data_IF_885600768803
#
_entry.id   IF_885600768803
#
_cell.length_a   1.000
_cell.length_b   1.000
_cell.length_c   1.000
_cell.angle_alpha   90.00
_cell.angle_beta   90.00
_cell.angle_gamma   90.00
#
_symmetry.space_group_name_H-M   'P 1'
#
loop_
_entity.id
_entity.type
_entity.pdbx_description
1 polymer ?
#
# COMPACT_ATOMS: atom_id res chain seq x y z
N UNK A 1 9.99 -17.29 17.10
CA UNK A 1 9.99 -16.68 15.62
C UNK A 1 9.33 -16.69 14.47
N UNK A 2 8.31 -15.96 14.18
CA UNK A 2 7.49 -15.43 13.13
C UNK A 2 7.74 -15.20 12.03
N UNK A 3 7.41 -15.77 10.75
CA UNK A 3 7.96 -15.20 9.34
C UNK A 3 6.84 -15.52 9.08
N UNK A 4 6.47 -13.85 8.52
CA UNK A 4 5.70 -13.16 7.25
C UNK A 4 6.31 -13.24 5.90
N UNK A 5 5.21 -14.17 5.29
CA UNK A 5 5.85 -14.29 3.80
C UNK A 5 5.09 -13.33 2.69
N UNK A 6 5.22 -12.45 2.05
CA UNK A 6 4.36 -10.81 0.95
C UNK A 6 5.18 -11.22 -0.27
N UNK A 7 4.12 -11.64 -1.34
CA UNK A 7 4.95 -11.33 -2.71
C UNK A 7 6.05 -12.41 -2.59
N UNK A 8 7.16 -12.38 -2.97
CA UNK A 8 8.39 -13.06 -3.59
C UNK A 8 9.27 -12.45 -2.56
N UNK A 9 9.01 -12.07 -1.17
CA UNK A 9 9.82 -11.34 0.00
C UNK A 9 9.32 -12.36 1.05
N UNK A 10 10.50 -12.75 2.19
CA UNK A 10 10.16 -12.99 3.80
C UNK A 10 10.82 -12.09 4.53
N UNK A 11 9.36 -11.64 5.22
CA UNK A 11 9.79 -10.80 6.92
C UNK A 11 10.05 -11.56 7.81
N UNK A 12 11.10 -11.53 7.98
CA UNK A 12 11.75 -12.34 9.33
C UNK A 12 13.15 -11.71 10.43
N UNK A 13 12.98 -12.03 11.72
CA UNK A 13 13.91 -11.48 12.66
C UNK A 13 15.52 -11.52 11.58
N UNK A 14 16.15 -10.38 12.24
CA UNK A 14 17.34 -10.42 11.35
C UNK A 14 17.43 -10.40 10.06
N UNK A 15 16.56 -10.01 9.45
CA UNK A 15 16.90 -9.73 7.78
C UNK A 15 16.59 -8.25 7.85
N UNK A 16 17.05 -7.37 7.11
CA UNK A 16 16.81 -6.25 6.74
C UNK A 16 16.10 -6.29 5.37
N UNK A 17 15.12 -5.76 5.09
CA UNK A 17 14.55 -5.14 3.96
C UNK A 17 14.58 -3.91 3.13
N UNK A 18 14.38 -3.77 2.20
CA UNK A 18 14.58 -2.32 1.87
C UNK A 18 13.24 -2.22 0.48
N UNK A 19 12.44 -1.00 1.51
CA UNK A 19 11.37 -0.65 0.74
C UNK A 19 11.47 0.94 0.29
N UNK A 20 10.78 0.83 -1.05
CA UNK A 20 10.97 2.12 -1.65
C UNK A 20 9.59 2.69 -1.99
N UNK A 21 9.43 4.09 -1.73
CA UNK A 21 8.36 4.72 -2.01
C UNK A 21 8.11 5.26 -3.16
N UNK A 22 6.70 4.64 -3.69
CA UNK A 22 6.18 5.30 -5.17
C UNK A 22 5.25 6.66 -4.50
N UNK A 23 5.96 8.10 -4.80
CA UNK A 23 5.07 8.74 -3.89
C UNK A 23 4.78 10.39 -5.47
N UNK A 24 4.32 10.20 -5.99
CA UNK A 24 4.16 10.81 -7.30
C UNK A 24 2.32 10.61 -7.35
N UNK A 25 2.07 11.97 -8.26
CA UNK A 25 0.56 12.45 -8.24
C UNK A 25 0.06 11.86 -9.61
N UNK A 26 0.70 11.65 -10.80
CA UNK A 26 0.51 10.98 -11.99
C UNK A 26 0.65 9.26 -12.35
N UNK A 27 -0.72 9.12 -12.83
CA UNK A 27 -0.18 7.80 -13.45
C UNK A 27 0.73 7.31 -14.21
N UNK A 28 1.44 8.43 -14.42
CA UNK A 28 2.68 7.57 -15.84
C UNK A 28 3.78 7.93 -15.04
N UNK A 29 4.12 8.85 -13.93
CA UNK A 29 5.37 9.17 -12.82
C UNK A 29 5.39 7.43 -12.06
N UNK A 30 3.87 7.06 -11.28
CA UNK A 30 3.80 6.01 -10.82
C UNK A 30 4.03 4.76 -11.21
N UNK A 31 3.66 4.63 -12.79
CA UNK A 31 4.31 3.36 -13.63
C UNK A 31 5.03 3.68 -14.02
N UNK A 32 6.12 4.19 -13.71
CA UNK A 32 7.37 4.87 -14.29
C UNK A 32 8.44 4.02 -12.83
N UNK A 33 7.61 4.70 -12.20
CA UNK A 33 8.71 4.27 -10.77
C UNK A 33 8.57 2.59 -10.34
N UNK A 34 7.27 2.33 -10.68
CA UNK A 34 7.03 0.69 -10.04
C UNK A 34 8.04 -0.10 -11.24
N UNK A 35 7.88 0.57 -12.20
CA UNK A 35 9.17 -0.68 -13.32
C UNK A 35 10.44 -0.82 -12.70
N UNK A 36 10.82 0.74 -12.79
CA UNK A 36 12.09 0.85 -12.20
C UNK A 36 12.49 0.07 -10.48
N UNK A 37 11.21 0.10 -9.70
CA UNK A 37 11.40 -0.64 -8.69
C UNK A 37 11.84 -2.25 -9.07
N UNK A 38 11.05 -2.68 -9.59
CA UNK A 38 10.51 -4.08 -10.35
C UNK A 38 11.93 -5.16 -10.77
N UNK A 39 12.62 -3.96 -11.86
CA UNK A 39 13.51 -4.29 -12.35
C UNK A 39 15.25 -3.91 -11.51
N UNK A 40 15.30 -3.69 -10.19
CA UNK A 40 16.16 -3.01 -8.95
C UNK A 40 16.67 -4.56 -8.57
N UNK A 41 17.96 -4.63 -8.34
CA UNK A 41 18.36 -5.91 -7.67
C UNK A 41 18.61 -5.17 -6.05
N UNK A 42 18.18 -3.95 -5.65
CA UNK A 42 18.08 -3.56 -4.16
C UNK A 42 16.71 -3.55 -3.60
N UNK A 43 15.70 -2.98 -4.30
CA UNK A 43 14.72 -2.98 -3.56
C UNK A 43 13.99 -4.43 -3.58
N UNK A 44 13.49 -4.26 -2.04
CA UNK A 44 13.03 -5.83 -1.84
C UNK A 44 10.94 -5.46 -1.91
N UNK A 45 10.56 -4.12 -1.56
CA UNK A 45 9.18 -4.08 -1.21
C UNK A 45 9.08 -2.68 -1.99
N UNK A 46 8.04 -2.40 -2.72
CA UNK A 46 7.26 -0.88 -3.01
C UNK A 46 5.86 -0.64 -2.45
N UNK A 47 6.34 0.52 -1.98
CA UNK A 47 5.48 1.47 -1.12
C UNK A 47 4.68 2.28 -1.86
N UNK A 48 3.17 2.14 -2.71
CA UNK A 48 2.74 3.12 -2.42
C UNK A 48 2.14 4.12 -1.96
N UNK A 49 2.27 5.34 -1.88
CA UNK A 49 2.13 6.42 -1.45
C UNK A 49 0.76 6.85 -1.84
N UNK A 50 -0.57 6.48 -1.59
CA UNK A 50 -1.40 6.68 -2.25
C UNK A 50 -1.93 8.44 -1.84
N UNK A 51 -1.47 8.96 -0.87
CA UNK A 51 -1.72 10.13 -0.59
C UNK A 51 -1.45 11.03 -1.73
N UNK A 52 -0.24 10.71 -2.20
CA UNK A 52 -0.28 11.85 -3.16
C UNK A 52 -0.48 11.64 -4.87
N UNK A 53 -1.40 10.30 -4.85
CA UNK A 53 -2.01 10.18 -5.97
C UNK A 53 -2.96 10.93 -6.05
N UNK A 54 -3.44 12.14 -7.24
CA UNK A 54 -4.15 12.81 -7.45
C UNK A 54 -5.63 12.30 -7.90
N UNK A 55 -6.03 10.93 -8.33
CA UNK A 55 -8.02 10.05 -8.12
C UNK A 55 -7.38 9.26 -6.97
N UNK A 56 -6.81 9.65 -5.88
CA UNK A 56 -6.75 8.58 -4.75
C UNK A 56 -8.43 7.95 -3.89
N UNK A 57 -9.33 9.09 -4.22
CA UNK A 57 -10.51 8.84 -4.50
C UNK A 57 -11.25 8.35 -5.16
N UNK A 58 -10.70 7.78 -6.18
CA UNK A 58 -11.57 7.01 -7.41
C UNK A 58 -11.69 5.71 -7.54
N UNK A 59 -12.24 4.71 -6.93
CA UNK A 59 -11.64 3.20 -6.29
C UNK A 59 -11.52 2.93 -7.60
N UNK A 60 -12.26 2.76 -8.68
CA UNK A 60 -12.16 2.25 -10.40
C UNK A 60 -10.35 2.54 -10.65
N UNK A 61 -10.55 3.57 -10.47
CA UNK A 61 -8.70 4.43 -11.02
C UNK A 61 -7.91 3.57 -9.68
N UNK A 62 -8.01 4.14 -8.46
CA UNK A 62 -7.05 3.10 -8.00
C UNK A 62 -6.71 2.09 -8.18
N UNK A 63 -7.77 1.06 -7.86
CA UNK A 63 -7.62 -0.86 -8.42
C UNK A 63 -7.10 -1.08 -9.63
N UNK A 64 -8.01 0.15 -10.41
CA UNK A 64 -6.60 -0.30 -11.94
C UNK A 64 -5.00 0.03 -11.65
N UNK A 65 -5.08 0.75 -11.24
CA UNK A 65 -3.51 1.44 -11.32
C UNK A 65 -2.47 0.12 -10.13
N UNK A 66 -3.41 0.35 -9.28
CA UNK A 66 -2.85 -0.98 -8.25
C UNK A 66 -2.42 -2.20 -9.11
N UNK A 67 -3.52 -2.82 -9.75
CA UNK A 67 -2.87 -3.80 -10.82
C UNK A 67 -1.56 -3.90 -11.54
N UNK A 68 -1.80 -2.11 -12.15
CA UNK A 68 -0.35 -2.48 -13.07
C UNK A 68 0.79 -2.03 -12.17
N UNK A 69 0.77 -1.84 -11.38
CA UNK A 69 1.97 -1.47 -10.07
C UNK A 69 1.99 -2.93 -9.95
N UNK A 70 1.47 -3.60 -9.57
CA UNK A 70 2.04 -5.14 -9.08
C UNK A 70 2.61 -5.87 -10.53
N UNK A 71 1.70 -5.68 -11.53
CA UNK A 71 2.41 -6.46 -12.61
C UNK A 71 4.01 -6.01 -12.84
N UNK A 72 4.31 -4.90 -12.48
CA UNK A 72 5.62 -4.19 -12.67
C UNK A 72 6.60 -4.52 -11.76
N UNK A 73 5.96 -4.67 -10.60
CA UNK A 73 6.72 -5.24 -9.72
C UNK A 73 7.49 -6.51 -9.59
N UNK A 74 6.82 -7.27 -10.36
CA UNK A 74 7.99 -8.54 -11.36
C UNK A 74 8.07 -9.96 -9.58
N UNK A 75 6.74 -9.59 -8.76
CA UNK A 75 6.49 -10.62 -7.98
C UNK A 75 7.08 -10.22 -6.14
N UNK A 76 7.59 -8.70 -6.60
CA UNK A 76 7.95 -7.88 -5.08
C UNK A 76 6.74 -7.32 -4.82
N UNK A 77 6.77 -7.80 -3.23
CA UNK A 77 5.34 -7.20 -2.63
C UNK A 77 5.01 -5.56 -2.55
N UNK A 78 3.52 -5.82 -2.62
CA UNK A 78 3.04 -3.73 -2.82
C UNK A 78 2.57 -3.53 -1.29
N UNK A 79 2.88 -2.49 -0.77
CA UNK A 79 2.21 -1.82 0.32
C UNK A 79 1.55 -0.73 0.30
N UNK A 80 0.75 -0.72 0.37
CA UNK A 80 -0.13 0.82 0.71
C UNK A 80 -0.16 1.37 1.61
N UNK A 81 -0.12 2.59 1.47
CA UNK A 81 0.44 3.64 2.79
C UNK A 81 -0.27 4.95 2.48
N UNK A 82 -1.01 5.01 2.95
CA UNK A 82 -1.86 6.81 3.09
C UNK A 82 -1.32 7.45 4.22
N UNK A 83 -0.37 8.46 3.76
CA UNK A 83 0.29 9.13 5.28
C UNK A 83 -1.07 10.34 4.98
N UNK A 84 -1.53 10.62 6.55
CA UNK A 84 -2.07 12.01 6.98
C UNK A 84 -1.03 12.70 6.68
N UNK A 85 -1.56 14.05 6.23
CA UNK A 85 -0.94 15.37 6.51
C UNK A 85 -0.36 15.34 7.94
N UNK A 86 -0.70 15.34 9.20
CA UNK A 86 -1.06 14.96 10.07
C UNK A 86 0.52 14.03 11.14
N UNK A 87 0.34 13.06 10.07
CA UNK A 87 1.90 12.28 9.97
C UNK A 87 3.18 12.73 8.69
N UNK A 88 2.80 14.02 8.48
CA UNK A 88 4.30 14.46 7.22
C UNK A 88 3.27 13.87 6.23
N UNK A 89 2.39 13.24 5.57
CA UNK A 89 2.09 12.86 4.05
C UNK A 89 1.12 14.55 3.72
N UNK A 90 0.27 14.14 2.49
CA UNK A 90 0.17 15.14 1.46
C UNK A 90 -1.38 15.38 1.71
N UNK A 91 -2.11 14.60 2.53
CA UNK A 91 -3.66 15.11 2.20
C UNK A 91 -3.81 15.04 3.69
N UNK A 92 -5.08 15.96 3.85
CA UNK A 92 -5.65 15.54 5.51
C UNK A 92 -6.70 14.76 4.52
N UNK A 93 -7.39 13.53 5.65
CA UNK A 93 -8.58 13.56 5.66
C UNK A 93 -9.07 12.70 7.13
N UNK A 94 -10.21 12.71 7.57
CA UNK A 94 -11.12 12.53 8.57
C UNK A 94 -10.83 11.04 9.03
N UNK A 95 -10.73 10.62 10.50
CA UNK A 95 -10.59 9.20 10.77
C UNK A 95 -12.09 8.40 10.20
N UNK A 96 -13.08 8.39 9.72
CA UNK A 96 -14.18 8.41 9.12
C UNK A 96 -13.68 8.00 7.48
N UNK A 97 -13.28 9.04 6.99
CA UNK A 97 -13.03 8.64 5.28
C UNK A 97 -11.98 7.64 5.48
N UNK A 98 -10.81 7.79 6.14
CA UNK A 98 -9.86 7.15 6.05
C UNK A 98 -9.97 6.11 6.25
N UNK A 99 -11.11 5.45 7.37
CA UNK A 99 -11.33 3.80 7.17
C UNK A 99 -12.15 3.25 5.94
N UNK A 100 -13.17 4.54 5.43
CA UNK A 100 -13.56 4.06 4.12
C UNK A 100 -12.35 3.56 3.15
N UNK A 101 -11.79 4.32 3.02
CA UNK A 101 -10.41 4.21 1.75
C UNK A 101 -9.56 3.08 2.20
N UNK A 102 -9.55 2.74 3.35
CA UNK A 102 -8.58 1.62 3.79
C UNK A 102 -9.90 0.25 3.21
N UNK A 103 -10.96 0.47 3.88
CA UNK A 103 -11.61 -0.60 3.50
C UNK A 103 -11.59 -1.12 1.81
N UNK A 104 -12.28 0.73 1.36
CA UNK A 104 -12.26 -0.19 0.30
C UNK A 104 -10.86 -0.47 -0.58
N UNK A 105 -9.91 -0.40 -0.25
CA UNK A 105 -8.21 -0.80 -0.24
C UNK A 105 -8.55 -2.28 -0.28
N UNK A 106 -9.12 -3.05 0.74
CA UNK A 106 -8.95 -4.51 1.66
C UNK A 106 -10.18 -5.04 0.46
N UNK A 107 -10.73 -4.58 0.79
CA UNK A 107 -12.19 -5.16 -0.36
C UNK A 107 -11.74 -5.14 -1.68
N UNK A 108 -11.57 -4.45 -2.60
CA UNK A 108 -10.78 -4.44 -3.93
C UNK A 108 -9.83 -5.81 -4.24
N UNK A 109 -9.05 -5.90 -2.73
CA UNK A 109 -7.71 -7.23 -2.84
C UNK A 109 -8.48 -8.49 -3.05
N UNK A 110 -9.50 -8.92 -2.43
CA UNK A 110 -10.44 -10.06 -2.65
C UNK A 110 -10.45 -10.82 -4.04
N UNK A 111 -9.75 -11.93 -3.52
CA UNK A 111 -9.67 -12.70 -5.55
C UNK A 111 -8.57 -12.33 -5.85
N UNK A 112 -8.01 -10.66 -5.93
CA UNK A 112 -7.35 -10.45 -6.79
C UNK A 112 -5.82 -10.55 -6.46
N UNK A 113 -5.45 -10.23 -5.18
CA UNK A 113 -4.33 -10.23 -4.32
C UNK A 113 -3.26 -9.32 -5.00
N UNK A 114 -3.39 -8.60 -5.20
CA UNK A 114 -2.94 -7.02 -5.75
C UNK A 114 -2.19 -6.55 -4.62
N UNK A 115 -2.44 -6.69 -3.93
CA UNK A 115 -1.15 -5.54 -2.48
C UNK A 115 -1.71 -6.53 -1.16
N UNK A 116 -0.48 -6.83 -0.70
CA UNK A 116 0.35 -7.61 0.03
C UNK A 116 0.38 -6.97 1.31
N UNK A 117 0.46 -6.18 1.66
CA UNK A 117 0.85 -5.14 3.08
C UNK A 117 -0.09 -3.36 2.83
N UNK A 118 -0.91 -3.81 4.49
CA UNK A 118 -1.25 -2.15 4.43
C UNK A 118 -0.97 -1.86 5.38
N UNK A 119 -0.34 -0.75 5.19
CA UNK A 119 -0.44 0.85 6.61
C UNK A 119 -1.41 1.32 7.46
N UNK A 120 -1.35 0.79 8.69
CA UNK A 120 -2.40 1.75 9.32
C UNK A 120 -2.07 2.66 9.96
N UNK A 121 -2.13 3.73 10.08
CA UNK A 121 -1.88 4.78 11.06
C UNK A 121 -2.50 4.92 12.80
N UNK A 122 -1.85 4.70 13.65
CA UNK A 122 -2.25 4.51 15.08
C UNK A 122 -3.50 6.21 15.38
N UNK A 123 -2.40 6.88 14.78
CA UNK A 123 -3.28 8.16 15.20
C UNK A 123 -4.47 8.14 15.29
N UNK A 124 -5.09 7.61 14.09
CA UNK A 124 -6.79 7.68 13.44
C UNK A 124 -7.58 7.30 14.61
N UNK A 125 -7.34 6.45 15.47
CA UNK A 125 -7.71 6.31 16.71
C UNK A 125 -7.85 4.54 16.98
N UNK A 126 -7.93 4.20 18.09
CA UNK A 126 -8.14 2.71 18.46
C UNK A 126 -9.19 2.01 17.82
N UNK A 127 -10.09 2.77 17.53
CA UNK A 127 -11.86 1.80 17.03
C UNK A 127 -11.36 1.67 15.77
N UNK A 128 -10.91 3.00 14.90
CA UNK A 128 -10.34 2.80 13.52
C UNK A 128 -9.51 1.44 13.38
N UNK A 129 -8.29 1.59 14.02
CA UNK A 129 -6.99 1.03 14.10
C UNK A 129 -7.35 -0.82 13.92
N UNK A 130 -8.60 -0.76 15.01
CA UNK A 130 -8.66 -2.38 15.64
C UNK A 130 -9.64 -3.05 14.43
N UNK A 131 -10.59 -1.84 14.17
CA UNK A 131 -11.80 -2.14 12.80
C UNK A 131 -11.02 -2.63 11.56
N UNK A 132 -9.98 -1.93 11.24
CA UNK A 132 -8.94 -1.93 9.77
C UNK A 132 -8.07 -2.87 9.72
N UNK A 133 -7.44 -3.38 11.22
CA UNK A 133 -6.60 -4.66 11.32
C UNK A 133 -7.56 -5.70 11.17
N UNK A 134 -8.59 -6.17 11.96
CA UNK A 134 -10.00 -6.85 11.78
C UNK A 134 -10.05 -7.55 10.32
N UNK A 135 -10.84 -6.68 9.83
CA UNK A 135 -11.02 -6.84 8.19
C UNK A 135 -9.82 -7.41 7.47
N UNK A 136 -8.94 -6.49 7.42
CA UNK A 136 -7.64 -6.80 6.61
C UNK A 136 -7.18 -8.84 7.01
N UNK A 137 -7.11 -8.94 8.35
CA UNK A 137 -6.58 -10.10 8.55
C UNK A 137 -8.24 -11.26 8.27
N UNK A 138 -9.06 -11.04 7.65
CA UNK A 138 -10.18 -11.77 7.27
C UNK A 138 -9.83 -12.17 6.20
N UNK A 139 -9.03 -11.31 5.19
CA UNK A 139 -9.06 -11.46 4.02
C UNK A 139 -8.00 -12.17 3.03
#
# INVERSE_FOLDING_TARGET
>A
MSVLRAGNTTLEDGKVRICVPIAYETEKEILEESVRIGKSSVADIAEWRIDWYQDVFQPRKRNALAKKIRENLQGKPLLVTFRSRREGGERDITPAAYQVLLDEVIESNIGSNTVDLLDVELSQGMACVQELIKHAHQM
#
